data_IF_224438798395
#
_entry.id   IF_224438798395
#
_cell.length_a   1.000
_cell.length_b   1.000
_cell.length_c   1.000
_cell.angle_alpha   90.00
_cell.angle_beta   90.00
_cell.angle_gamma   90.00
#
_symmetry.space_group_name_H-M   'P 1'
#
loop_
_entity.id
_entity.type
_entity.pdbx_description
1 polymer ?
#
# COMPACT_ATOMS: atom_id res chain seq x y z
N UNK A 1 6.64 -19.31 5.54
CA UNK A 1 6.21 -19.07 4.24
C UNK A 1 5.40 -19.51 3.57
N UNK A 2 3.88 -19.60 3.25
CA UNK A 2 2.34 -20.06 2.79
C UNK A 2 3.19 -20.40 1.28
N UNK A 3 2.54 -21.33 0.52
CA UNK A 3 2.78 -21.84 -0.97
C UNK A 3 2.43 -20.96 -1.45
N UNK A 4 1.74 -19.81 -1.53
CA UNK A 4 1.29 -18.92 -2.69
C UNK A 4 1.97 -18.46 -3.68
N UNK A 5 1.92 -18.68 -4.83
CA UNK A 5 2.45 -18.42 -5.98
C UNK A 5 1.30 -17.33 -6.67
N UNK A 6 2.46 -15.99 -6.77
CA UNK A 6 1.70 -14.84 -7.69
C UNK A 6 2.53 -14.32 -8.72
N UNK A 7 1.81 -14.37 -9.85
CA UNK A 7 2.19 -14.09 -10.91
C UNK A 7 3.44 -12.83 -11.05
N UNK A 8 2.62 -11.63 -10.28
CA UNK A 8 3.00 -10.18 -10.46
C UNK A 8 3.75 -10.28 -9.05
N UNK A 9 4.71 -10.36 -9.08
CA UNK A 9 6.15 -8.94 -8.20
C UNK A 9 5.30 -8.44 -7.45
N UNK A 10 4.89 -7.15 -7.55
CA UNK A 10 4.20 -6.59 -6.90
C UNK A 10 3.11 -7.12 -5.50
N UNK A 11 2.00 -7.79 -6.23
CA UNK A 11 1.50 -9.17 -5.14
C UNK A 11 2.12 -9.39 -4.32
N UNK A 12 2.87 -10.06 -5.00
CA UNK A 12 4.50 -11.07 -4.25
C UNK A 12 5.22 -10.22 -2.66
N UNK A 13 5.17 -9.22 -3.40
CA UNK A 13 5.94 -8.33 -2.31
C UNK A 13 4.98 -7.64 -1.47
N UNK A 14 3.70 -7.35 -1.47
CA UNK A 14 2.72 -6.81 -0.70
C UNK A 14 2.60 -7.84 -0.03
N UNK A 15 2.09 -9.73 -0.37
CA UNK A 15 1.73 -10.66 0.11
C UNK A 15 2.95 -11.39 1.70
N UNK A 16 4.12 -11.23 1.09
CA UNK A 16 5.19 -10.88 2.06
C UNK A 16 5.47 -10.22 3.15
N UNK A 17 4.70 -9.53 2.73
CA UNK A 17 4.32 -7.98 4.15
C UNK A 17 3.35 -8.62 5.39
N UNK A 18 2.78 -9.69 5.12
CA UNK A 18 1.82 -10.48 5.89
C UNK A 18 2.62 -11.63 6.99
N UNK A 19 3.71 -11.85 6.04
CA UNK A 19 4.79 -12.52 7.08
C UNK A 19 5.89 -12.27 8.00
N UNK A 20 6.19 -11.19 7.31
CA UNK A 20 7.34 -10.79 7.93
C UNK A 20 6.92 -9.36 8.48
N UNK A 21 5.68 -8.52 8.54
CA UNK A 21 5.01 -7.36 9.34
C UNK A 21 5.77 -6.38 8.37
N UNK A 22 6.60 -6.03 7.72
CA UNK A 22 7.27 -5.11 7.35
C UNK A 22 5.74 -4.16 5.99
N UNK A 23 5.69 -3.17 6.58
CA UNK A 23 4.85 -2.46 5.58
C UNK A 23 5.95 -0.83 5.37
N UNK A 24 6.57 -1.32 3.68
CA UNK A 24 7.63 -0.28 3.49
C UNK A 24 7.03 1.12 3.30
N UNK A 25 5.42 0.94 2.55
CA UNK A 25 5.43 2.29 2.54
C UNK A 25 4.32 3.05 3.81
N UNK A 26 4.58 4.22 4.05
CA UNK A 26 4.17 4.34 5.25
C UNK A 26 3.60 6.28 4.55
N UNK A 27 2.19 6.52 4.97
CA UNK A 27 1.75 7.48 4.96
C UNK A 27 2.27 8.93 5.44
N UNK A 28 2.97 10.39 4.68
CA UNK A 28 3.44 11.38 5.43
C UNK A 28 2.34 11.89 6.31
N UNK A 29 1.25 11.73 6.16
CA UNK A 29 0.27 12.92 7.05
C UNK A 29 -0.14 11.90 8.26
N UNK A 30 -0.05 10.87 8.11
CA UNK A 30 -0.84 10.06 9.76
C UNK A 30 0.12 8.92 10.17
N UNK A 31 1.39 8.62 9.38
CA UNK A 31 2.38 7.52 9.77
C UNK A 31 1.76 6.27 9.47
N UNK A 32 0.69 6.26 9.05
CA UNK A 32 -0.17 4.57 8.48
C UNK A 32 0.53 3.83 7.66
N UNK A 33 0.55 2.82 7.82
CA UNK A 33 1.93 1.81 7.06
C UNK A 33 0.89 1.09 5.98
N UNK A 34 1.51 0.91 5.19
CA UNK A 34 0.43 -0.25 4.23
C UNK A 34 1.96 -0.77 3.26
N UNK A 35 1.47 -2.46 2.94
CA UNK A 35 2.12 -3.31 2.49
C UNK A 35 2.11 -3.07 0.89
N UNK A 36 1.15 -2.27 0.25
CA UNK A 36 1.54 -1.85 -1.55
C UNK A 36 1.11 -0.63 -1.64
N UNK A 37 1.96 -0.22 -2.78
CA UNK A 37 1.84 1.42 -3.14
C UNK A 37 0.53 1.94 -3.57
N UNK A 38 -0.65 1.03 -3.94
CA UNK A 38 -2.26 1.28 -4.45
C UNK A 38 -2.70 1.75 -3.63
N UNK A 39 -3.05 0.72 -2.32
CA UNK A 39 -3.80 1.02 -0.93
C UNK A 39 -2.92 2.39 -0.31
N UNK A 40 -1.56 2.60 -0.49
CA UNK A 40 -1.16 4.04 0.13
C UNK A 40 -1.82 5.23 -0.48
N UNK A 41 -2.09 5.21 -1.87
CA UNK A 41 -2.60 6.16 -3.27
C UNK A 41 -4.07 6.57 -2.64
N UNK A 42 -4.47 5.40 -2.28
CA UNK A 42 -6.03 5.15 -1.98
C UNK A 42 -6.21 6.09 -0.88
N UNK A 43 -5.54 5.76 -0.04
CA UNK A 43 -5.31 6.65 1.23
C UNK A 43 -4.73 7.32 1.65
N UNK A 44 -3.76 8.41 1.12
CA UNK A 44 -3.67 9.34 0.77
C UNK A 44 -4.39 10.14 -0.04
N UNK A 45 -5.17 9.84 -0.67
CA UNK A 45 -6.68 10.58 -1.46
C UNK A 45 -7.27 11.24 -0.74
N UNK A 46 -7.51 10.05 0.36
CA UNK A 46 -8.67 10.17 1.54
C UNK A 46 -7.91 11.34 2.59
N UNK A 47 -7.32 11.70 2.75
CA UNK A 47 -6.18 12.95 3.69
C UNK A 47 -6.82 14.46 2.40
N UNK A 48 -6.28 14.31 1.25
CA UNK A 48 -6.45 15.14 0.18
C UNK A 48 -8.04 15.41 0.01
N UNK A 49 -9.41 15.19 0.74
CA UNK A 49 -10.97 15.51 0.71
C UNK A 49 -10.94 16.93 0.49
N UNK A 50 -9.78 17.88 0.32
CA UNK A 50 -10.21 19.14 -0.40
C UNK A 50 -8.64 19.48 -1.42
N UNK A 51 -9.17 18.47 -2.74
CA UNK A 51 -9.05 19.34 -4.19
C UNK A 51 -9.55 18.27 -5.17
N UNK A 52 -9.98 18.80 -5.65
CA UNK A 52 -10.82 18.02 -6.64
C UNK A 52 -10.16 18.53 -8.12
N UNK A 53 -9.28 18.53 -9.10
CA UNK A 53 -9.24 18.54 -10.33
C UNK A 53 -9.32 17.52 -11.62
N UNK A 54 -10.54 18.01 -12.21
CA UNK A 54 -10.86 17.98 -12.97
C UNK A 54 -9.37 17.87 -14.62
N UNK A 55 -9.44 16.31 -15.21
CA UNK A 55 -8.63 16.64 -16.46
C UNK A 55 -9.44 15.95 -17.17
#
# INVERSE_FOLDING_TARGET
MCGKRFTQSGHLKTHQSVHTGERPFACEHCGKRFAGKQNLRIHQQKHHTSSVSNG
#
